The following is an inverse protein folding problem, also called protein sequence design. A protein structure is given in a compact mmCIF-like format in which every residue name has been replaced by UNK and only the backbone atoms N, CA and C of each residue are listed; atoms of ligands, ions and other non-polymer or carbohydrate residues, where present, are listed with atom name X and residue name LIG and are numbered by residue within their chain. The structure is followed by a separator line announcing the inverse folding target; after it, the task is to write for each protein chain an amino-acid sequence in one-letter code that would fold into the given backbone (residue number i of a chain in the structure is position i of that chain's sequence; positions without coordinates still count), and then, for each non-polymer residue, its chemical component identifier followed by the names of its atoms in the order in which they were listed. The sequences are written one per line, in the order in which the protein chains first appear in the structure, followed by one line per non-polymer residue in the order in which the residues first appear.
data_IF_939757255458
#
_entry.id   IF_939757255458
#
_cell.length_a   1.000
_cell.length_b   1.000
_cell.length_c   1.000
_cell.angle_alpha   90.00
_cell.angle_beta   90.00
_cell.angle_gamma   90.00
#
_symmetry.space_group_name_H-M   'P 1'
#
loop_
_entity.id
_entity.type
_entity.pdbx_description
1 polymer ?
#
# COMPACT_ATOMS: atom_id res chain seq x y z
N UNK A 1 7.79 -70.40 30.98
CA UNK A 1 8.74 -69.33 30.62
C UNK A 1 8.99 -68.54 29.51
N UNK A 2 7.70 -67.87 28.93
CA UNK A 2 7.47 -66.79 29.43
C UNK A 2 8.47 -65.69 29.11
N UNK A 3 8.24 -65.09 27.75
CA UNK A 3 9.04 -64.07 27.66
C UNK A 3 8.48 -63.34 26.05
N UNK A 4 6.90 -62.60 26.30
CA UNK A 4 6.90 -61.96 25.56
C UNK A 4 7.37 -60.30 25.28
N UNK A 5 6.59 -60.48 23.71
CA UNK A 5 7.53 -59.69 22.96
C UNK A 5 6.86 -57.88 23.68
N UNK A 6 7.62 -56.78 24.06
CA UNK A 6 7.49 -55.52 24.45
C UNK A 6 7.11 -54.49 23.42
N UNK A 7 5.44 -54.63 22.99
CA UNK A 7 5.08 -54.15 21.52
C UNK A 7 5.13 -52.59 22.62
N UNK A 8 6.39 -51.89 22.19
CA UNK A 8 6.05 -50.15 22.34
C UNK A 8 4.83 -49.44 21.38
N UNK A 9 3.56 -49.37 21.68
CA UNK A 9 3.20 -48.95 21.42
C UNK A 9 3.23 -46.91 21.45
N UNK A 10 3.52 -46.84 20.45
CA UNK A 10 4.00 -45.16 20.00
C UNK A 10 2.75 -44.69 20.13
N UNK A 11 2.39 -44.03 21.29
CA UNK A 11 1.31 -42.98 21.25
C UNK A 11 1.58 -42.07 20.88
N UNK A 12 1.73 -41.49 19.81
CA UNK A 12 1.51 -40.63 19.12
C UNK A 12 0.25 -39.86 19.55
N UNK A 13 0.41 -39.03 20.29
CA UNK A 13 -0.59 -37.76 20.59
C UNK A 13 -0.68 -36.57 19.57
N UNK A 14 -2.12 -36.64 19.06
CA UNK A 14 -2.46 -35.98 18.25
C UNK A 14 -3.18 -35.07 19.07
N UNK A 15 -1.91 -34.05 18.88
CA UNK A 15 -1.93 -32.63 18.96
C UNK A 15 -3.34 -31.85 18.37
N UNK A 16 -4.12 -31.08 18.94
CA UNK A 16 -4.68 -30.32 17.51
C UNK A 16 -4.18 -29.46 17.38
N UNK A 17 -4.00 -29.14 16.15
CA UNK A 17 -3.11 -27.71 15.54
C UNK A 17 -4.12 -26.70 15.91
N UNK A 18 -3.96 -25.52 16.87
CA UNK A 18 -4.66 -24.74 16.80
C UNK A 18 -4.40 -23.67 15.65
N UNK A 19 -5.93 -23.73 14.99
CA UNK A 19 -5.99 -22.95 13.43
C UNK A 19 -5.15 -21.55 13.65
N UNK A 20 -4.10 -20.83 13.13
CA UNK A 20 -4.13 -19.70 13.48
C UNK A 20 -5.00 -19.08 12.10
N UNK A 21 -6.48 -18.91 12.82
CA UNK A 21 -7.48 -18.39 12.54
C UNK A 21 -8.31 -17.17 13.30
N UNK A 22 -7.17 -16.25 13.75
CA UNK A 22 -7.16 -15.19 13.90
C UNK A 22 -6.50 -13.90 14.06
N UNK A 23 -5.94 -13.57 12.64
CA UNK A 23 -5.67 -12.09 12.07
C UNK A 23 -6.82 -11.75 11.52
N UNK A 24 -7.63 -11.59 11.18
CA UNK A 24 -8.68 -10.92 10.44
C UNK A 24 -9.74 -10.66 11.49
N UNK A 25 -9.57 -10.14 12.81
CA UNK A 25 -10.66 -9.31 13.53
C UNK A 25 -10.26 -7.76 14.01
N UNK A 26 -9.01 -7.64 13.15
CA UNK A 26 -8.79 -5.93 13.62
C UNK A 26 -9.85 -4.99 12.97
N UNK A 27 -10.36 -5.09 14.26
CA UNK A 27 -11.29 -3.41 14.16
C UNK A 27 -11.86 -2.36 12.95
N UNK A 28 -12.62 -2.42 12.46
CA UNK A 28 -13.18 -1.97 11.57
C UNK A 28 -13.55 -0.23 11.60
N UNK A 29 -12.89 -0.38 13.01
CA UNK A 29 -12.90 1.84 13.61
C UNK A 29 -11.82 2.02 12.78
N UNK A 30 -10.83 2.00 12.20
CA UNK A 30 -9.78 2.70 12.33
C UNK A 30 -8.82 2.64 10.92
N UNK A 31 -10.16 2.41 10.06
CA UNK A 31 -8.93 2.95 8.26
C UNK A 31 -8.68 4.17 8.26
N UNK A 32 -7.26 4.12 8.24
CA UNK A 32 -6.41 6.02 8.51
C UNK A 32 -7.24 6.63 7.43
N UNK A 33 -7.51 7.77 7.09
CA UNK A 33 -7.93 8.63 6.68
C UNK A 33 -6.65 9.35 6.13
N UNK A 34 -6.50 9.94 4.66
CA UNK A 34 -5.58 10.61 3.93
C UNK A 34 -6.13 11.46 3.43
N UNK A 35 -5.04 12.75 3.34
CA UNK A 35 -5.19 13.91 2.28
C UNK A 35 -3.40 14.81 2.00
N UNK A 36 -3.75 14.94 0.94
CA UNK A 36 -2.38 16.02 0.15
C UNK A 36 -2.06 16.74 1.56
N UNK A 37 -0.43 16.75 1.63
CA UNK A 37 -0.77 17.85 2.58
C UNK A 37 -0.40 19.16 2.02
N UNK A 38 -0.04 19.58 0.58
CA UNK A 38 0.33 21.12 0.19
C UNK A 38 0.09 20.91 -1.78
N UNK A 39 0.18 21.91 -1.99
CA UNK A 39 -0.01 21.98 -3.59
C UNK A 39 1.91 22.11 -3.97
N UNK A 40 2.56 21.54 -3.72
CA UNK A 40 4.08 21.46 -4.52
C UNK A 40 4.17 20.13 -4.43
N UNK A 41 3.40 19.61 -4.03
CA UNK A 41 3.62 17.60 -4.94
C UNK A 41 2.74 17.46 -6.33
N UNK A 42 3.26 17.08 -7.34
CA UNK A 42 2.83 16.55 -8.43
C UNK A 42 2.28 15.30 -8.37
N UNK A 43 1.42 15.01 -8.89
CA UNK A 43 0.71 13.71 -9.21
C UNK A 43 0.95 13.30 -10.65
N UNK A 44 0.78 12.11 -11.41
CA UNK A 44 0.49 11.99 -12.54
C UNK A 44 -0.02 10.82 -13.38
N UNK A 45 -1.25 11.03 -14.47
CA UNK A 45 -2.21 10.15 -14.96
C UNK A 45 -1.59 8.60 -14.62
N UNK A 46 0.01 8.29 -14.97
CA UNK A 46 0.49 7.09 -15.09
C UNK A 46 1.86 6.46 -14.04
N UNK A 47 2.21 5.69 -13.85
CA UNK A 47 2.82 5.12 -13.12
C UNK A 47 4.27 5.35 -14.13
N UNK A 48 4.43 5.05 -15.41
CA UNK A 48 5.78 5.43 -16.21
C UNK A 48 5.49 7.40 -16.24
N UNK A 49 4.16 7.63 -16.18
CA UNK A 49 5.14 9.28 -16.08
C UNK A 49 5.64 9.88 -14.87
N UNK A 50 4.92 9.47 -13.84
CA UNK A 50 5.63 9.42 -12.36
C UNK A 50 7.09 9.26 -12.58
N UNK A 51 7.33 8.09 -12.67
CA UNK A 51 8.85 7.11 -12.95
C UNK A 51 9.50 8.03 -14.17
N UNK A 52 9.09 8.53 -14.96
CA UNK A 52 10.16 9.74 -15.43
C UNK A 52 10.31 10.73 -14.83
N UNK A 53 9.04 11.26 -13.96
CA UNK A 53 9.17 12.43 -13.41
C UNK A 53 10.46 12.51 -12.28
N UNK A 54 10.14 11.13 -11.56
CA UNK A 54 11.49 11.17 -10.38
C UNK A 54 13.10 10.90 -11.03
N UNK A 55 12.72 10.25 -12.14
CA UNK A 55 14.57 9.80 -12.72
C UNK A 55 14.91 11.38 -12.94
N UNK A 56 13.93 12.59 -13.53
CA UNK A 56 14.50 14.16 -13.88
C UNK A 56 14.40 14.40 -12.73
N UNK A 57 13.57 14.41 -12.01
CA UNK A 57 13.71 15.41 -10.53
C UNK A 57 15.14 14.48 -9.34
N UNK A 58 15.31 13.38 -9.34
CA UNK A 58 16.26 13.01 -8.47
C UNK A 58 17.28 13.06 -9.04
N UNK A 59 17.59 12.48 -10.44
CA UNK A 59 18.92 12.32 -10.94
C UNK A 59 19.08 13.20 -11.62
N UNK A 60 18.30 14.29 -12.44
CA UNK A 60 18.37 14.98 -13.51
C UNK A 60 18.56 14.62 -14.76
N UNK A 61 18.42 13.04 -14.94
CA UNK A 61 18.49 12.37 -16.20
C UNK A 61 17.06 12.34 -17.24
N UNK A 62 17.18 12.65 -18.23
CA UNK A 62 16.27 12.67 -19.38
C UNK A 62 15.28 13.92 -19.33
N UNK A 63 14.41 14.32 -19.50
CA UNK A 63 13.06 15.20 -19.17
C UNK A 63 12.08 15.08 -18.44
N UNK A 64 11.21 16.26 -17.67
CA UNK A 64 10.23 15.87 -17.61
C UNK A 64 9.41 15.76 -18.56
N UNK A 65 8.09 15.09 -18.07
CA UNK A 65 6.96 14.57 -18.91
C UNK A 65 6.03 16.14 -19.19
N UNK A 66 5.86 16.27 -20.68
CA UNK A 66 5.18 17.62 -21.20
C UNK A 66 3.73 17.68 -20.41
N UNK A 67 2.84 16.43 -20.59
CA UNK A 67 1.74 16.42 -19.95
C UNK A 67 1.51 14.95 -19.36
N UNK A 68 0.16 14.79 -18.96
CA UNK A 68 -0.57 14.54 -18.09
C UNK A 68 0.36 14.11 -16.41
N UNK A 69 0.96 14.96 -15.97
CA UNK A 69 1.14 15.29 -14.75
C UNK A 69 1.12 16.53 -14.56
N UNK A 70 0.24 16.71 -12.87
CA UNK A 70 0.08 17.81 -12.70
C UNK A 70 0.11 18.24 -11.08
N UNK A 71 -0.19 19.40 -10.49
CA UNK A 71 0.20 19.58 -9.10
C UNK A 71 -1.32 18.81 -8.25
N UNK A 72 -1.20 18.50 -7.06
CA UNK A 72 -1.92 18.08 -6.59
C UNK A 72 -3.14 19.25 -5.48
N UNK A 73 -4.20 19.23 -5.75
CA UNK A 73 -4.54 19.71 -4.85
C UNK A 73 -4.63 19.67 -3.05
N UNK A 74 -4.29 20.68 -2.46
CA UNK A 74 -4.07 20.29 -0.65
C UNK A 74 -5.12 20.30 -0.32
N UNK A 75 -5.38 19.28 0.85
CA UNK A 75 -6.62 18.91 1.32
C UNK A 75 -7.29 18.22 0.17
N UNK A 76 -7.05 17.48 -0.75
CA UNK A 76 -7.78 16.90 -1.45
C UNK A 76 -7.64 15.27 -0.72
N UNK A 77 -8.76 14.83 -0.53
CA UNK A 77 -9.05 13.27 0.03
C UNK A 77 -8.42 12.14 -0.81
N UNK A 78 -7.40 11.68 -0.33
CA UNK A 78 -6.45 10.20 -1.24
C UNK A 78 -6.75 9.00 -0.40
N UNK A 79 -7.32 8.16 -1.70
CA UNK A 79 -7.03 6.47 -0.77
C UNK A 79 -6.42 5.71 -1.65
N UNK A 80 -5.60 5.09 -1.16
CA UNK A 80 -5.02 4.34 -1.77
C UNK A 80 -5.05 3.29 -1.98
N UNK A 81 -5.45 2.54 -3.63
CA UNK A 81 -5.63 1.80 -4.55
C UNK A 81 -4.26 0.68 -4.36
N UNK A 82 -3.27 0.84 -4.41
CA UNK A 82 -2.77 -0.22 -4.67
C UNK A 82 -1.11 0.46 -4.63
N UNK A 83 0.11 -0.40 -4.12
CA UNK A 83 0.95 0.28 -4.38
C UNK A 83 2.40 -1.18 -4.60
N UNK A 84 2.33 -1.56 -5.57
CA UNK A 84 3.05 -2.17 -6.00
C UNK A 84 4.36 -2.28 -5.34
N UNK A 85 4.95 -3.19 -4.80
CA UNK A 85 6.69 -3.52 -4.67
C UNK A 85 7.80 -3.08 -5.37
N UNK A 86 8.40 -2.15 -5.05
CA UNK A 86 9.48 -1.63 -5.75
C UNK A 86 10.32 -1.21 -5.17
N UNK A 87 12.07 -0.41 -5.51
CA UNK A 87 12.62 0.02 -5.21
C UNK A 87 12.28 1.25 -4.53
N UNK A 88 11.23 1.98 -4.98
CA UNK A 88 10.80 3.49 -4.54
C UNK A 88 9.53 3.20 -4.07
N UNK A 89 8.93 3.58 -3.03
CA UNK A 89 7.08 3.34 -2.87
C UNK A 89 6.81 4.13 -3.48
N UNK A 90 6.15 3.57 -4.69
CA UNK A 90 4.58 4.24 -5.68
C UNK A 90 3.57 3.60 -5.32
N UNK A 91 2.26 4.34 -5.63
CA UNK A 91 0.97 3.98 -5.53
C UNK A 91 0.30 4.73 -6.25
N UNK A 92 -0.68 3.75 -6.38
CA UNK A 92 -1.94 4.83 -7.00
C UNK A 92 -2.90 5.32 -6.28
N UNK A 93 -3.23 6.52 -6.14
CA UNK A 93 -4.36 7.12 -5.51
C UNK A 93 -5.73 7.60 -6.64
N UNK A 94 -6.56 7.12 -5.53
CA UNK A 94 -8.01 7.90 -6.09
C UNK A 94 -7.77 9.74 -5.34
N UNK A 95 -7.72 10.69 -5.63
CA UNK A 95 -7.63 11.90 -5.40
C UNK A 95 -9.58 12.62 -5.02
N UNK A 96 -9.97 12.94 -4.67
CA UNK A 96 -11.17 13.46 -4.47
C UNK A 96 -10.95 14.93 -4.00
N UNK A 97 -11.50 15.63 -4.82
CA UNK A 97 -11.35 17.56 -4.45
C UNK A 97 -13.03 17.97 -4.53
N UNK A 98 -13.52 18.27 -3.48
CA UNK A 98 -14.45 19.07 -3.12
C UNK A 98 -16.18 18.82 -3.63
N UNK A 99 -15.96 16.90 -3.53
CA UNK A 99 -17.34 16.38 -3.18
C UNK A 99 -17.36 15.13 -4.67
N UNK A 100 -17.58 15.12 -5.41
CA UNK A 100 -17.84 13.77 -6.55
C UNK A 100 -16.81 13.77 -7.46
N UNK A 101 -15.89 14.76 -7.99
CA UNK A 101 -14.91 14.68 -9.12
C UNK A 101 -13.79 13.90 -7.87
N UNK A 102 -13.51 12.33 -8.64
CA UNK A 102 -12.90 11.84 -8.46
C UNK A 102 -11.47 11.85 -9.28
N UNK A 103 -10.22 11.96 -9.59
CA UNK A 103 -9.50 11.30 -10.41
C UNK A 103 -7.88 10.03 -9.71
N UNK A 104 -7.80 9.38 -10.73
CA UNK A 104 -6.43 8.20 -10.31
C UNK A 104 -5.38 8.57 -10.66
N UNK A 105 -4.57 8.83 -9.87
CA UNK A 105 -3.26 9.22 -10.35
C UNK A 105 -2.06 8.47 -9.52
N UNK A 106 -1.00 8.48 -10.14
CA UNK A 106 0.34 8.21 -9.38
C UNK A 106 1.31 8.97 -8.81
N UNK A 107 1.61 8.38 -7.60
CA UNK A 107 2.11 9.44 -6.65
C UNK A 107 3.16 8.93 -5.42
N UNK A 108 4.01 9.02 -4.58
CA UNK A 108 5.08 8.82 -3.57
C UNK A 108 3.89 9.03 -2.23
N UNK A 109 3.87 7.95 -1.51
CA UNK A 109 3.52 8.22 -0.38
C UNK A 109 3.36 9.44 0.31
N UNK A 110 4.72 10.11 0.12
CA UNK A 110 5.11 10.85 1.34
C UNK A 110 4.77 12.26 0.72
N UNK A 111 3.63 12.06 -0.09
CA UNK A 111 2.59 13.54 -0.37
C UNK A 111 1.66 13.63 0.11
N UNK A 112 1.39 12.74 1.24
CA UNK A 112 -0.22 12.22 2.18
C UNK A 112 0.37 12.70 3.85
N UNK A 113 -1.05 13.12 4.17
CA UNK A 113 -0.88 13.18 5.70
C UNK A 113 -1.56 12.47 6.25
N UNK A 114 -1.92 11.80 7.52
CA UNK A 114 -2.74 11.09 7.66
C UNK A 114 -3.63 12.00 8.35
N UNK A 115 -5.33 11.87 8.80
CA UNK A 115 -5.85 12.71 9.29
C UNK A 115 -6.72 11.77 10.27
N UNK A 116 -6.91 12.03 11.57
CA UNK A 116 -7.89 11.61 12.37
C UNK A 116 -8.94 11.84 12.65
#
# INVERSE_FOLDING_TARGET
MKYLIQLLTISFLLQPIPLLADKTRQNLHNIPQYEVIDDSYQVCLSEQLYRQLLNFSLYGVGKPPTEGCFKANSGAKAIILQCPESDIILCQFRLESGGTNTIEVWASKVMLREIE
#
